data_IF_932083371035
#
_entry.id   IF_932083371035
#
_cell.length_a   1.000
_cell.length_b   1.000
_cell.length_c   1.000
_cell.angle_alpha   90.00
_cell.angle_beta   90.00
_cell.angle_gamma   90.00
#
_symmetry.space_group_name_H-M   'P 1'
#
loop_
_entity.id
_entity.type
_entity.pdbx_description
1 polymer ?
#
# COMPACT_ATOMS: atom_id res chain seq x y z
N UNK A 1 4.83 -10.84 21.06
CA UNK A 1 5.66 -12.40 20.57
C UNK A 1 6.48 -11.48 19.26
N UNK A 2 7.08 -10.71 19.25
CA UNK A 2 7.85 -10.72 17.93
C UNK A 2 9.09 -11.97 17.39
N UNK A 3 8.58 -11.78 16.18
CA UNK A 3 9.16 -12.62 15.66
C UNK A 3 9.16 -14.13 15.23
N UNK A 4 7.87 -14.63 15.79
CA UNK A 4 7.75 -16.12 15.54
C UNK A 4 6.49 -15.81 13.94
N UNK A 5 6.42 -16.87 13.83
CA UNK A 5 5.78 -17.23 12.04
C UNK A 5 4.00 -16.78 12.77
N UNK A 6 3.31 -16.27 13.01
CA UNK A 6 2.49 -16.26 12.99
C UNK A 6 0.81 -15.79 11.64
N UNK A 7 0.21 -17.02 11.04
CA UNK A 7 -0.40 -16.61 10.13
C UNK A 7 -1.70 -15.86 10.70
N UNK A 8 -2.27 -15.19 9.51
CA UNK A 8 -3.37 -14.32 9.77
C UNK A 8 -3.04 -12.49 9.88
N UNK A 9 -1.71 -12.18 9.79
CA UNK A 9 -1.38 -11.01 9.66
C UNK A 9 -2.13 -10.05 9.32
N UNK A 10 -2.29 -10.75 8.42
CA UNK A 10 -2.78 -10.01 6.38
C UNK A 10 -3.55 -10.59 5.66
N UNK A 11 -4.59 -9.77 4.72
CA UNK A 11 -5.47 -10.52 3.83
C UNK A 11 -5.71 -9.58 2.68
N UNK A 12 -6.36 -9.92 1.35
CA UNK A 12 -6.64 -9.44 0.74
C UNK A 12 -8.35 -9.34 0.58
N UNK A 13 -8.73 -8.18 0.78
CA UNK A 13 -10.67 -7.59 0.38
C UNK A 13 -10.59 -7.25 -1.10
N UNK A 14 -11.45 -8.97 -1.74
CA UNK A 14 -11.69 -8.28 -3.51
C UNK A 14 -12.85 -7.76 -3.21
N UNK A 15 -13.24 -6.71 -4.46
CA UNK A 15 -14.67 -6.49 -4.71
C UNK A 15 -14.96 -7.24 -5.46
N UNK A 16 -15.85 -8.45 -5.46
CA UNK A 16 -16.46 -9.30 -6.50
C UNK A 16 -18.02 -9.41 -6.16
N UNK A 17 -18.84 -9.48 -7.68
CA UNK A 17 -20.48 -9.35 -7.71
C UNK A 17 -21.12 -10.19 -6.85
N UNK A 18 -20.19 -11.82 -6.81
CA UNK A 18 -20.67 -12.91 -6.31
C UNK A 18 -19.61 -13.37 -5.71
N UNK A 19 -19.83 -14.11 -4.65
CA UNK A 19 -19.07 -15.07 -3.64
C UNK A 19 -19.19 -16.43 -4.07
N UNK A 20 -18.01 -16.30 -5.74
CA UNK A 20 -18.51 -17.53 -6.25
C UNK A 20 -16.63 -17.72 -6.69
N UNK A 21 -16.29 -18.59 -7.49
CA UNK A 21 -14.17 -18.74 -7.64
C UNK A 21 -14.21 -17.55 -8.89
N UNK A 22 -14.84 -17.85 -9.69
CA UNK A 22 -14.73 -16.79 -10.94
C UNK A 22 -15.29 -15.69 -11.01
N UNK A 23 -16.01 -15.19 -10.02
CA UNK A 23 -16.76 -13.97 -9.82
C UNK A 23 -15.30 -13.09 -9.23
N UNK A 24 -14.81 -14.37 -8.04
CA UNK A 24 -13.80 -13.80 -7.35
C UNK A 24 -12.38 -13.24 -8.57
N UNK A 25 -11.97 -14.70 -8.98
CA UNK A 25 -11.16 -14.72 -10.16
C UNK A 25 -10.93 -13.50 -11.09
N UNK A 26 -12.37 -12.83 -12.04
CA UNK A 26 -12.42 -11.66 -12.45
C UNK A 26 -12.08 -10.36 -12.04
N UNK A 27 -12.33 -10.09 -10.33
CA UNK A 27 -12.37 -9.15 -9.99
C UNK A 27 -10.90 -9.11 -9.52
N UNK A 28 -10.43 -9.73 -8.94
CA UNK A 28 -8.49 -9.61 -8.78
C UNK A 28 -7.49 -9.79 -10.01
N UNK A 29 -8.25 -9.97 -11.43
CA UNK A 29 -7.71 -9.51 -12.93
C UNK A 29 -7.90 -8.37 -12.87
N UNK A 30 -8.92 -7.80 -12.34
CA UNK A 30 -9.57 -6.07 -12.74
C UNK A 30 -9.02 -5.49 -12.18
N UNK A 31 -7.74 -6.26 -10.91
CA UNK A 31 -7.43 -5.30 -9.63
C UNK A 31 -8.05 -4.64 -8.72
N UNK A 32 -9.43 -5.37 -8.77
CA UNK A 32 -10.48 -4.59 -7.65
C UNK A 32 -10.70 -5.41 -6.17
N UNK A 33 -9.13 -4.96 -5.99
CA UNK A 33 -8.91 -5.48 -4.74
C UNK A 33 -8.00 -4.55 -3.84
N UNK A 34 -7.72 -4.80 -2.33
CA UNK A 34 -6.81 -4.07 -1.52
C UNK A 34 -6.20 -5.07 -0.47
N UNK A 35 -4.92 -4.66 -0.36
CA UNK A 35 -4.32 -5.58 0.81
C UNK A 35 -4.47 -5.12 1.89
N UNK A 36 -4.84 -5.82 3.32
CA UNK A 36 -5.41 -5.14 4.58
C UNK A 36 -4.34 -5.72 5.64
N UNK A 37 -3.74 -5.40 6.65
CA UNK A 37 -3.32 -6.04 8.15
C UNK A 37 -4.15 -4.99 9.15
N UNK A 38 -5.38 -5.26 8.80
CA UNK A 38 -6.42 -4.45 10.07
C UNK A 38 -7.20 -3.83 9.81
N UNK A 39 -7.08 -2.72 8.62
CA UNK A 39 -7.94 -1.24 8.05
C UNK A 39 -9.22 -1.80 7.37
N UNK A 40 -10.18 -1.92 7.44
CA UNK A 40 -11.26 -2.41 6.41
C UNK A 40 -11.40 -0.58 5.62
N UNK A 41 -11.98 -0.98 4.57
CA UNK A 41 -12.73 0.00 3.79
C UNK A 41 -14.07 -0.35 3.32
N UNK A 42 -14.70 0.56 3.25
CA UNK A 42 -16.72 0.43 2.81
C UNK A 42 -16.31 0.63 1.09
N UNK A 43 -15.41 1.50 0.82
CA UNK A 43 -15.27 2.12 -0.68
C UNK A 43 -13.80 1.88 -1.27
N UNK A 44 -14.03 1.90 -2.27
CA UNK A 44 -12.69 2.16 -3.12
C UNK A 44 -12.84 2.17 -4.54
N UNK A 45 -13.32 3.67 -5.02
CA UNK A 45 -13.35 4.17 -6.34
C UNK A 45 -11.85 4.82 -6.95
N UNK A 46 -11.87 4.15 -8.34
CA UNK A 46 -11.17 4.20 -8.97
C UNK A 46 -11.24 5.12 -10.68
N UNK A 47 -11.65 6.32 -10.48
CA UNK A 47 -12.02 6.50 -12.00
C UNK A 47 -10.94 6.70 -12.39
N UNK A 48 -11.01 6.96 -13.66
CA UNK A 48 -9.75 7.05 -14.66
C UNK A 48 -8.44 7.84 -14.16
N UNK A 49 -8.89 8.79 -13.78
CA UNK A 49 -8.41 10.19 -12.90
C UNK A 49 -7.96 10.75 -11.15
N UNK A 50 -9.04 9.89 -10.41
CA UNK A 50 -8.84 9.91 -9.36
C UNK A 50 -8.63 8.88 -8.91
N UNK A 51 -8.22 8.22 -7.37
CA UNK A 51 -8.35 7.22 -6.03
C UNK A 51 -8.95 8.30 -5.38
N UNK A 52 -10.49 7.73 -4.88
CA UNK A 52 -11.28 8.31 -3.90
C UNK A 52 -11.54 6.48 -3.08
N UNK A 53 -11.76 6.89 -1.57
CA UNK A 53 -11.46 5.85 -0.21
C UNK A 53 -12.25 6.37 0.79
N UNK A 54 -13.24 5.72 0.77
CA UNK A 54 -13.94 5.48 2.48
C UNK A 54 -13.27 4.55 3.31
N UNK A 55 -13.09 5.02 4.38
CA UNK A 55 -12.56 3.82 5.01
C UNK A 55 -13.81 3.67 6.46
N UNK A 56 -13.54 2.32 6.59
CA UNK A 56 -14.60 2.03 7.70
C UNK A 56 -14.52 2.42 9.39
N UNK A 57 -14.40 3.24 9.75
CA UNK A 57 -13.64 3.85 10.91
C UNK A 57 -13.91 3.31 11.95
N UNK A 58 -13.06 3.11 13.37
CA UNK A 58 -13.57 2.80 14.80
C UNK A 58 -13.35 3.37 15.51
N UNK A 59 -14.29 3.40 16.50
CA UNK A 59 -14.52 4.32 17.62
C UNK A 59 -12.53 4.67 18.05
N UNK A 60 -12.13 5.85 18.68
CA UNK A 60 -11.40 6.29 18.92
C UNK A 60 -10.12 5.91 17.80
N UNK A 61 -10.02 5.53 16.80
CA UNK A 61 -9.32 5.37 15.69
C UNK A 61 -8.92 6.23 15.07
N UNK A 62 -7.92 7.45 14.69
CA UNK A 62 -7.27 7.76 13.55
C UNK A 62 -7.03 7.43 12.53
N UNK A 63 -6.84 8.20 11.42
CA UNK A 63 -6.73 7.30 9.68
C UNK A 63 -5.50 8.38 9.00
N UNK A 64 -4.62 7.98 8.53
CA UNK A 64 -3.77 8.96 7.68
C UNK A 64 -3.49 8.58 6.91
N UNK A 65 -4.13 8.94 5.48
CA UNK A 65 -3.96 8.19 3.72
C UNK A 65 -2.85 8.93 3.23
N UNK A 66 -1.70 7.95 3.08
CA UNK A 66 -0.48 8.76 2.45
C UNK A 66 -0.91 8.29 0.85
N UNK A 67 -0.26 9.33 0.10
CA UNK A 67 -0.82 8.64 -1.62
C UNK A 67 0.97 8.64 -2.01
N UNK A 68 1.69 7.63 -1.76
CA UNK A 68 3.22 7.44 -2.39
C UNK A 68 3.11 7.09 -4.23
N UNK A 69 3.36 7.80 -4.91
CA UNK A 69 3.77 7.77 -6.26
C UNK A 69 5.18 8.59 -7.10
N UNK A 70 4.97 8.39 -8.17
CA UNK A 70 6.32 8.42 -9.21
C UNK A 70 6.13 9.54 -9.90
N UNK A 71 6.65 10.55 -10.01
CA UNK A 71 6.23 11.39 -11.20
C UNK A 71 7.29 11.13 -12.55
N UNK A 72 6.97 11.84 -13.77
CA UNK A 72 7.99 11.24 -14.98
C UNK A 72 8.96 12.18 -14.60
N UNK A 73 9.94 11.72 -15.20
CA UNK A 73 11.45 12.63 -15.61
C UNK A 73 12.30 12.58 -13.70
N UNK A 74 11.31 11.11 -12.85
CA UNK A 74 12.24 11.26 -11.68
C UNK A 74 14.11 10.61 -11.94
N UNK A 75 14.76 10.57 -11.16
CA UNK A 75 15.89 10.11 -11.57
C UNK A 75 16.31 8.83 -10.95
N UNK A 76 16.35 7.75 -12.30
CA UNK A 76 16.63 6.51 -12.27
C UNK A 76 17.83 5.86 -11.38
N UNK A 77 18.82 6.38 -11.23
CA UNK A 77 20.09 5.90 -10.25
C UNK A 77 19.95 5.27 -9.13
N UNK A 78 20.30 4.07 -9.23
CA UNK A 78 20.22 3.17 -7.17
C UNK A 78 22.07 3.15 -7.12
N UNK A 79 21.65 2.65 -5.87
CA UNK A 79 22.76 2.45 -5.05
C UNK A 79 22.69 0.92 -5.08
N UNK A 80 23.57 0.34 -5.27
CA UNK A 80 23.96 -1.28 -4.86
C UNK A 80 24.36 -1.32 -2.93
N UNK A 81 23.21 -1.85 -2.46
CA UNK A 81 23.65 -1.90 -0.76
C UNK A 81 24.12 -3.07 -0.60
N UNK A 82 25.40 -3.51 0.00
CA UNK A 82 25.63 -4.40 0.54
C UNK A 82 25.22 -5.37 1.28
N UNK A 83 25.14 -6.77 1.64
CA UNK A 83 24.97 -7.00 2.49
C UNK A 83 25.36 -7.26 3.75
N UNK A 84 24.28 -6.78 4.78
CA UNK A 84 25.09 -5.97 6.61
C UNK A 84 25.82 -7.11 7.06
N UNK A 85 27.50 -6.68 6.87
CA UNK A 85 28.35 -7.51 7.58
C UNK A 85 28.45 -7.87 9.02
N UNK A 86 28.41 -9.58 9.15
CA UNK A 86 28.29 -9.48 10.64
C UNK A 86 27.92 -10.99 11.09
N UNK A 87 27.09 -11.30 10.17
CA UNK A 87 26.26 -12.39 10.29
C UNK A 87 26.39 -13.39 9.08
N UNK A 88 26.55 -14.89 9.42
CA UNK A 88 26.88 -15.87 7.96
C UNK A 88 25.54 -15.85 7.58
N UNK A 89 24.40 -15.63 8.02
CA UNK A 89 22.85 -15.75 7.07
C UNK A 89 22.81 -14.34 6.61
N UNK A 90 23.40 -13.08 6.51
CA UNK A 90 23.60 -12.31 5.93
C UNK A 90 24.02 -12.16 4.58
N UNK A 91 25.16 -13.22 4.50
CA UNK A 91 25.68 -13.66 3.10
C UNK A 91 24.82 -14.04 2.47
N UNK A 92 23.45 -14.91 2.74
CA UNK A 92 22.18 -15.04 1.97
C UNK A 92 21.59 -14.29 1.39
N UNK A 93 21.40 -12.96 1.80
CA UNK A 93 20.38 -11.85 1.12
C UNK A 93 20.72 -11.62 -0.02
N UNK A 94 19.60 -11.53 -1.04
CA UNK A 94 19.97 -10.94 -2.36
C UNK A 94 20.27 -9.57 -2.01
N UNK A 95 21.25 -8.60 -2.84
CA UNK A 95 21.35 -7.39 -2.49
C UNK A 95 20.30 -6.78 -2.99
N UNK A 96 20.09 -5.91 -2.68
CA UNK A 96 19.01 -4.97 -2.29
C UNK A 96 19.19 -3.44 -3.02
N UNK A 97 18.86 -2.91 -3.53
CA UNK A 97 19.03 -1.44 -3.84
C UNK A 97 18.58 -0.23 -3.14
N UNK A 98 19.17 0.95 -3.22
CA UNK A 98 18.59 1.89 -2.53
C UNK A 98 18.17 3.13 -3.47
N UNK A 99 16.88 3.26 -3.87
CA UNK A 99 16.51 3.84 -5.25
C UNK A 99 16.82 5.48 -4.64
N UNK A 100 16.66 6.35 -5.43
CA UNK A 100 16.31 7.92 -5.14
C UNK A 100 14.86 8.15 -4.30
N UNK A 101 15.17 9.36 -3.61
CA UNK A 101 13.48 9.88 -2.47
C UNK A 101 12.66 10.21 -3.46
N UNK A 102 12.47 10.41 -4.62
CA UNK A 102 11.62 10.58 -5.84
C UNK A 102 10.58 9.38 -6.16
N UNK A 103 11.46 8.17 -5.85
CA UNK A 103 10.74 7.04 -6.62
C UNK A 103 9.73 6.68 -5.19
N UNK A 104 8.05 6.47 -5.68
CA UNK A 104 7.66 6.22 -4.19
C UNK A 104 7.15 7.35 -3.23
N UNK A 105 7.98 8.59 -3.53
CA UNK A 105 7.47 9.59 -3.02
C UNK A 105 6.27 10.15 -2.10
N UNK A 106 5.91 10.45 -1.07
CA UNK A 106 4.62 10.67 -0.43
C UNK A 106 3.91 12.07 -1.91
N UNK A 107 3.17 12.29 -2.39
CA UNK A 107 2.83 13.08 -2.97
C UNK A 107 2.07 13.91 -2.41
N UNK A 108 1.02 13.29 -1.66
CA UNK A 108 -0.12 14.16 -0.80
C UNK A 108 -0.16 13.05 0.63
N UNK A 109 -0.52 13.56 1.82
CA UNK A 109 -1.07 13.31 3.08
C UNK A 109 -2.53 13.73 3.42
N UNK A 110 -3.33 12.89 3.72
CA UNK A 110 -4.87 13.45 4.09
C UNK A 110 -5.07 13.17 5.31
N UNK A 111 -5.76 13.26 6.37
CA UNK A 111 -5.85 12.85 7.31
C UNK A 111 -7.72 12.72 7.32
N UNK A 112 -8.52 11.36 7.83
CA UNK A 112 -10.05 11.67 7.81
C UNK A 112 -10.36 10.10 6.99
N UNK A 113 -11.82 10.10 7.14
CA UNK A 113 -12.21 8.44 7.10
C UNK A 113 -12.60 8.48 5.40
N UNK A 114 -12.86 10.14 4.97
CA UNK A 114 -12.76 10.10 3.28
C UNK A 114 -12.22 10.83 2.75
N UNK A 115 -11.45 10.08 1.54
CA UNK A 115 -9.68 10.88 1.15
C UNK A 115 -10.48 10.76 -0.36
N UNK A 116 -9.64 11.65 -1.03
CA UNK A 116 -9.33 11.33 -2.99
C UNK A 116 -8.25 11.79 -3.10
N UNK A 117 -7.67 11.36 -4.24
CA UNK A 117 -6.76 12.03 -4.31
C UNK A 117 -6.73 11.85 -6.21
N UNK A 118 -6.50 12.88 -6.91
CA UNK A 118 -6.62 13.53 -8.22
C UNK A 118 -5.30 13.42 -8.99
N UNK A 119 -5.33 12.96 -10.48
CA UNK A 119 -3.94 13.02 -10.33
C UNK A 119 -3.99 14.34 -11.66
N UNK A 120 -2.42 14.43 -11.43
CA UNK A 120 -1.85 16.13 -11.59
C UNK A 120 -1.58 15.67 -13.53
N UNK A 121 -1.14 14.79 -13.80
CA UNK A 121 -0.69 14.04 -15.02
C UNK A 121 0.44 13.80 -15.19
N UNK A 122 1.47 14.68 -14.48
CA UNK A 122 2.75 13.85 -14.21
C UNK A 122 3.48 13.03 -13.73
N UNK A 123 2.39 12.22 -12.87
CA UNK A 123 2.88 10.57 -11.96
C UNK A 123 2.46 9.73 -12.73
N UNK A 124 3.60 8.70 -12.68
CA UNK A 124 3.55 7.38 -13.88
C UNK A 124 2.55 6.88 -12.88
N UNK A 125 2.77 6.77 -11.32
CA UNK A 125 1.68 5.93 -10.75
C UNK A 125 1.64 6.59 -9.44
N UNK A 126 0.35 6.48 -8.65
CA UNK A 126 -0.21 6.71 -7.29
C UNK A 126 -0.64 5.50 -6.57
N UNK A 127 -0.03 5.51 -5.59
CA UNK A 127 -1.40 4.52 -4.65
C UNK A 127 -1.81 5.04 -3.35
N UNK A 128 -2.60 4.46 -2.61
CA UNK A 128 -3.13 5.26 -1.57
C UNK A 128 -2.51 4.24 0.09
N UNK A 129 -1.90 4.43 0.47
CA UNK A 129 -1.59 3.96 2.08
C UNK A 129 -2.80 4.45 3.09
N UNK A 130 -3.43 3.42 3.57
CA UNK A 130 -4.07 4.04 4.88
C UNK A 130 -3.03 3.49 6.09
N UNK A 131 -2.79 4.15 6.96
CA UNK A 131 -2.17 4.32 8.32
C UNK A 131 -3.37 4.65 9.53
N UNK A 132 -3.44 3.46 10.52
CA UNK A 132 -4.54 3.79 11.39
C UNK A 132 -3.45 4.30 12.62
N UNK A 133 -3.95 4.31 13.85
CA UNK A 133 -3.39 4.68 14.81
C UNK A 133 -3.48 3.49 16.10
N UNK A 134 -4.25 2.40 15.29
CA UNK A 134 -3.84 1.22 16.24
C UNK A 134 -2.65 0.34 16.01
N UNK A 135 -2.59 0.03 17.35
CA UNK A 135 -1.25 -1.28 16.75
C UNK A 135 -1.41 -2.45 16.00
N UNK A 136 -0.73 -2.87 15.14
CA UNK A 136 -1.30 -4.16 14.70
C UNK A 136 -1.20 -5.18 15.56
N UNK A 137 -2.44 -6.32 15.99
CA UNK A 137 -1.90 -7.38 16.72
C UNK A 137 -0.59 -8.21 15.78
N UNK A 138 0.78 -8.61 16.77
CA UNK A 138 1.99 -9.25 16.13
C UNK A 138 2.21 -9.08 15.24
N UNK A 139 2.53 -7.75 14.91
CA UNK A 139 3.63 -6.74 14.24
C UNK A 139 4.81 -7.70 13.80
N UNK A 140 5.20 -7.94 12.61
CA UNK A 140 6.37 -8.30 12.28
C UNK A 140 7.53 -7.67 12.99
N UNK A 141 7.21 -5.81 12.68
CA UNK A 141 8.31 -5.06 13.51
C UNK A 141 7.51 -3.94 14.79
N UNK A 142 8.63 -3.67 15.27
CA UNK A 142 8.20 -3.24 17.02
C UNK A 142 7.44 -1.56 16.12
N UNK A 143 6.31 -1.51 16.84
CA UNK A 143 5.73 -0.16 16.67
C UNK A 143 4.95 -0.44 15.47
N UNK A 144 4.54 -1.63 14.78
CA UNK A 144 3.78 -1.80 13.31
C UNK A 144 2.61 -1.18 13.86
N UNK A 145 1.74 -0.29 12.93
CA UNK A 145 0.00 -0.24 12.52
C UNK A 145 -0.69 -0.66 12.01
N UNK A 146 -1.64 -1.05 12.36
CA UNK A 146 -2.83 -1.35 11.14
C UNK A 146 -3.01 -1.12 9.98
N UNK A 147 -2.69 -1.18 8.42
CA UNK A 147 -2.56 -0.52 7.07
C UNK A 147 -3.73 -1.18 6.37
N UNK A 148 -3.50 -0.50 5.47
CA UNK A 148 -4.30 -0.97 4.07
C UNK A 148 -3.59 -0.11 2.91
N UNK A 149 -3.33 -1.17 1.77
CA UNK A 149 -2.84 -0.73 0.87
C UNK A 149 -3.54 -0.64 -0.60
N UNK A 150 -4.10 0.09 -1.50
CA UNK A 150 -4.63 -0.60 -2.44
C UNK A 150 -4.11 -0.80 -3.62
N UNK A 151 -4.41 -1.16 -5.06
CA UNK A 151 -3.59 -1.07 -6.13
C UNK A 151 -3.33 0.45 -6.69
N UNK A 152 -2.45 0.24 -7.56
CA UNK A 152 -1.93 1.87 -8.10
C UNK A 152 -3.01 2.25 -8.92
N UNK A 153 -3.42 3.37 -8.79
CA UNK A 153 -3.69 3.84 -10.40
C UNK A 153 -2.65 4.71 -11.27
N UNK A 154 -2.54 3.84 -12.02
CA UNK A 154 -1.72 4.28 -13.56
C UNK A 154 -2.43 5.37 -14.28
N UNK A 155 -1.24 6.43 -14.70
CA UNK A 155 -1.66 7.46 -15.43
C UNK A 155 -0.76 6.87 -16.90
N UNK A 156 -1.94 5.97 -17.63
CA UNK A 156 -1.91 5.82 -19.20
C UNK A 156 -2.35 6.90 -19.61
N UNK A 157 -1.36 7.87 -19.98
CA UNK A 157 -1.27 8.85 -20.68
C UNK A 157 -1.13 8.27 -22.20
N UNK A 158 -1.85 8.42 -23.07
CA UNK A 158 -1.82 7.74 -24.26
C UNK A 158 -0.77 8.58 -24.95
#
# INVERSE_FOLDING_TARGET
MIGKSNFGGGWVMVRARHLTPESIILAMEAADFYASSGVTLKDVARPATALALEIQTEPGVTYVTQFPGTRRGYDPTSQLMPSRGGDAKAAKALPHRRYRKDVGAVLAEVEGAEVSYTLKGDEIYVRAKIISSKPKPNGSVSGEVESAWTQPLVNVAN
#
